data_IF_478056873179
#
_entry.id   IF_478056873179
#
_cell.length_a   1.000
_cell.length_b   1.000
_cell.length_c   1.000
_cell.angle_alpha   90.00
_cell.angle_beta   90.00
_cell.angle_gamma   90.00
#
_symmetry.space_group_name_H-M   'P 1'
#
loop_
_entity.id
_entity.type
_entity.pdbx_description
1 polymer ?
#
# COMPACT_ATOMS: atom_id res chain seq x y z
N UNK A 1 -20.92 32.71 -27.42
CA UNK A 1 -20.23 32.34 -26.27
C UNK A 1 -20.68 31.09 -25.24
N UNK A 2 -20.29 30.10 -25.76
CA UNK A 2 -20.61 28.84 -24.83
C UNK A 2 -19.20 27.98 -23.65
N UNK A 3 -19.80 28.95 -22.17
CA UNK A 3 -19.25 28.18 -21.02
C UNK A 3 -19.33 26.68 -21.17
N UNK A 4 -17.98 26.07 -21.60
CA UNK A 4 -18.36 24.61 -21.57
C UNK A 4 -17.73 24.30 -20.00
N UNK A 5 -18.68 24.25 -19.29
CA UNK A 5 -18.25 23.68 -17.48
C UNK A 5 -17.47 22.84 -17.81
N UNK A 6 -16.47 22.60 -17.77
CA UNK A 6 -15.72 21.15 -17.94
C UNK A 6 -16.31 20.26 -16.10
N UNK A 7 -16.92 19.37 -16.24
CA UNK A 7 -17.36 18.70 -14.85
C UNK A 7 -15.83 18.13 -14.44
N UNK A 8 -15.15 18.79 -13.75
CA UNK A 8 -13.65 18.51 -13.05
C UNK A 8 -13.98 16.72 -12.38
N UNK A 9 -13.18 15.58 -12.75
CA UNK A 9 -12.82 14.82 -12.23
C UNK A 9 -12.56 14.55 -10.90
N UNK A 10 -12.42 15.73 -10.07
CA UNK A 10 -11.36 15.75 -9.10
C UNK A 10 -12.28 16.24 -7.79
N UNK A 11 -11.94 15.63 -6.69
CA UNK A 11 -12.24 15.94 -5.44
C UNK A 11 -11.76 16.75 -4.56
N UNK A 12 -11.41 17.82 -5.44
CA UNK A 12 -10.54 19.06 -4.40
C UNK A 12 -11.15 19.57 -3.79
N UNK A 13 -11.56 20.07 -2.84
CA UNK A 13 -12.17 20.86 -1.56
C UNK A 13 -11.90 21.98 -1.10
N UNK A 14 -10.62 22.11 -1.59
CA UNK A 14 -9.73 23.31 -1.13
C UNK A 14 -9.03 24.14 -2.53
N UNK A 15 -9.50 25.63 -1.97
CA UNK A 15 -8.69 26.26 -3.14
C UNK A 15 -7.39 25.93 -3.18
N UNK A 16 -6.47 26.17 -4.41
CA UNK A 16 -5.07 25.85 -4.65
C UNK A 16 -4.00 26.42 -3.63
N UNK A 17 -3.93 25.54 -2.86
CA UNK A 17 -2.69 25.69 -1.62
C UNK A 17 -1.68 25.74 -2.06
N UNK A 18 -0.55 26.99 -2.14
CA UNK A 18 0.54 27.12 -2.56
C UNK A 18 1.20 25.24 -2.01
N UNK A 19 2.18 24.69 -2.79
CA UNK A 19 2.78 23.55 -2.27
C UNK A 19 3.77 23.29 -3.10
N UNK A 20 4.97 22.52 -1.81
CA UNK A 20 6.26 21.77 -2.93
C UNK A 20 5.26 20.26 -3.29
N UNK A 21 5.17 19.83 -4.48
CA UNK A 21 4.82 18.85 -5.00
C UNK A 21 6.09 17.65 -5.41
N UNK A 22 5.44 16.39 -5.19
CA UNK A 22 6.32 15.24 -5.92
C UNK A 22 5.21 14.34 -6.80
N UNK A 23 5.71 13.90 -8.17
CA UNK A 23 4.49 12.65 -8.78
C UNK A 23 5.05 11.91 -8.70
N UNK A 24 4.03 10.62 -8.71
CA UNK A 24 5.17 9.35 -8.67
C UNK A 24 3.75 8.26 -8.61
N UNK A 25 3.89 6.51 -8.93
CA UNK A 25 2.82 6.26 -8.61
C UNK A 25 3.02 5.55 -7.25
N UNK A 26 4.34 5.70 -6.44
CA UNK A 26 4.28 5.38 -5.11
C UNK A 26 3.86 4.07 -4.82
N UNK A 27 4.01 2.78 -5.66
CA UNK A 27 3.70 1.52 -5.59
C UNK A 27 4.81 0.94 -4.51
N UNK A 28 3.92 0.56 -3.27
CA UNK A 28 5.03 0.18 -2.09
C UNK A 28 5.67 1.34 -1.07
N UNK A 29 5.36 2.43 -1.31
CA UNK A 29 5.97 3.76 -0.74
C UNK A 29 7.91 3.49 -0.28
N UNK A 30 8.01 2.60 -1.16
CA UNK A 30 9.55 1.56 0.07
C UNK A 30 10.39 2.55 -0.04
N UNK A 31 11.28 2.19 0.92
CA UNK A 31 12.48 3.11 1.59
C UNK A 31 12.95 4.67 0.61
N UNK A 32 13.47 3.82 -0.87
CA UNK A 32 13.36 4.92 -2.08
C UNK A 32 12.70 6.15 -1.83
N UNK A 33 11.02 5.82 -2.50
CA UNK A 33 10.09 6.87 -2.53
C UNK A 33 10.03 7.52 -1.08
N UNK A 34 10.50 6.92 0.10
CA UNK A 34 10.24 7.76 1.80
C UNK A 34 11.69 8.73 1.52
N UNK A 35 12.60 8.32 0.73
CA UNK A 35 13.79 9.02 0.96
C UNK A 35 13.49 10.72 -0.13
N UNK A 36 12.42 10.39 -1.17
CA UNK A 36 12.35 11.40 -2.43
C UNK A 36 11.40 12.10 -1.57
N UNK A 37 10.80 11.81 -0.52
CA UNK A 37 9.15 12.50 0.32
C UNK A 37 9.69 13.27 1.21
N UNK A 38 10.66 12.47 1.88
CA UNK A 38 11.29 13.52 3.15
C UNK A 38 12.28 14.82 2.27
N UNK A 39 12.98 14.81 1.62
CA UNK A 39 13.11 15.81 0.84
C UNK A 39 12.19 16.92 0.31
N UNK A 40 10.88 16.34 0.03
CA UNK A 40 9.95 17.60 -0.30
C UNK A 40 9.58 17.48 0.88
N UNK A 41 9.31 17.35 1.98
CA UNK A 41 8.89 17.43 3.30
C UNK A 41 9.84 18.87 3.74
N UNK A 42 11.26 18.60 3.80
CA UNK A 42 12.00 19.50 4.28
C UNK A 42 12.20 20.97 3.47
N UNK A 43 12.24 20.66 2.37
CA UNK A 43 11.84 22.01 1.07
C UNK A 43 10.66 22.68 1.61
N UNK A 44 9.68 21.68 2.03
CA UNK A 44 8.38 23.03 2.65
C UNK A 44 8.21 22.86 3.66
N UNK A 45 9.45 22.70 4.64
CA UNK A 45 9.22 23.39 5.71
C UNK A 45 10.04 24.47 5.59
N UNK A 46 10.92 24.21 5.09
CA UNK A 46 11.94 25.51 4.66
C UNK A 46 11.47 27.19 3.70
N UNK A 47 10.71 26.55 3.46
CA UNK A 47 9.72 27.71 2.79
C UNK A 47 8.33 28.15 3.09
N UNK A 48 7.81 27.15 3.91
CA UNK A 48 6.73 27.50 4.83
C UNK A 48 5.31 26.92 4.10
N UNK A 49 5.44 26.25 2.69
CA UNK A 49 4.45 25.33 2.16
C UNK A 49 4.22 24.09 2.32
N UNK A 50 3.49 24.00 1.81
CA UNK A 50 2.61 22.48 2.24
C UNK A 50 3.26 21.47 1.58
N UNK A 51 3.52 19.99 2.03
CA UNK A 51 4.35 18.92 1.47
C UNK A 51 2.51 18.44 0.70
N UNK A 52 3.37 17.96 -0.54
CA UNK A 52 2.10 17.38 -1.68
C UNK A 52 3.09 16.03 -2.37
N UNK A 53 2.43 14.87 -2.44
CA UNK A 53 2.02 13.79 -3.04
C UNK A 53 0.97 13.75 -4.70
N UNK A 54 1.70 13.81 -5.46
CA UNK A 54 0.43 13.86 -6.90
C UNK A 54 0.60 12.29 -7.19
N UNK A 55 -0.45 11.25 -6.73
CA UNK A 55 -0.39 9.99 -7.43
C UNK A 55 -2.05 9.81 -8.07
N UNK A 56 -1.81 7.82 -8.73
CA UNK A 56 -3.09 7.70 -9.06
C UNK A 56 -3.79 6.96 -8.73
N UNK A 57 -5.45 6.67 -8.75
CA UNK A 57 -6.46 5.66 -8.33
C UNK A 57 -5.98 4.49 -8.56
N UNK A 58 -5.57 4.82 -9.72
CA UNK A 58 -5.28 3.39 -10.66
C UNK A 58 -4.22 3.55 -11.78
N UNK A 59 -3.15 2.60 -10.81
CA UNK A 59 -2.20 2.64 -11.66
C UNK A 59 -2.33 3.02 -13.11
N UNK A 60 -1.14 4.44 -13.90
CA UNK A 60 -1.59 4.60 -15.31
C UNK A 60 -1.33 3.24 -16.15
N UNK A 61 -0.16 2.32 -16.31
CA UNK A 61 -0.21 0.86 -16.93
C UNK A 61 -1.42 0.41 -16.91
N UNK A 62 -1.95 0.25 -15.65
CA UNK A 62 -3.30 -0.52 -15.97
C UNK A 62 -4.35 -0.23 -16.74
N UNK A 63 -4.36 1.41 -16.85
CA UNK A 63 -5.37 1.96 -17.65
C UNK A 63 -5.42 1.68 -19.20
N UNK A 64 -3.54 1.72 -19.69
CA UNK A 64 -2.88 1.71 -21.14
C UNK A 64 -3.05 0.60 -21.51
N UNK A 65 -2.66 -0.53 -20.87
CA UNK A 65 -2.53 -2.18 -21.39
C UNK A 65 -3.54 -2.79 -20.96
N UNK A 66 -4.89 -2.60 -20.34
CA UNK A 66 -6.28 -3.09 -20.04
C UNK A 66 -6.24 -4.03 -19.13
N UNK A 67 -6.92 -4.32 -18.47
CA UNK A 67 -7.12 -4.95 -17.15
C UNK A 67 -6.64 -6.54 -17.05
N UNK A 68 -5.39 -6.75 -17.11
CA UNK A 68 -5.02 -8.08 -16.76
C UNK A 68 -5.40 -8.23 -15.48
N UNK A 69 -5.77 -9.48 -15.37
CA UNK A 69 -6.28 -10.02 -13.88
C UNK A 69 -5.20 -10.38 -12.54
N UNK A 70 -3.74 -9.61 -13.17
CA UNK A 70 -2.64 -9.98 -12.18
C UNK A 70 -2.83 -9.39 -11.04
N UNK A 71 -3.01 -9.84 -9.94
CA UNK A 71 -2.27 -9.70 -8.55
C UNK A 71 -0.80 -8.53 -8.70
N UNK A 72 -0.76 -7.34 -8.64
CA UNK A 72 0.28 -6.80 -8.80
C UNK A 72 0.63 -5.26 -7.68
N UNK A 73 -0.64 -4.64 -7.59
CA UNK A 73 -0.68 -3.75 -6.55
C UNK A 73 0.51 -4.06 -4.82
N UNK A 74 1.35 -3.84 -4.35
CA UNK A 74 1.95 -3.73 -3.30
C UNK A 74 1.17 -3.13 -2.30
N UNK A 75 0.67 -1.92 -2.72
CA UNK A 75 -0.33 -0.92 -1.37
C UNK A 75 -1.52 -1.15 -2.08
N UNK A 76 -2.72 -1.26 -1.79
CA UNK A 76 -4.10 -0.76 -1.93
C UNK A 76 -4.00 0.71 -2.15
N UNK A 77 -4.85 1.49 -2.73
CA UNK A 77 -5.44 2.96 -2.80
C UNK A 77 -5.15 3.23 -1.24
N UNK A 78 -5.72 2.79 -0.68
CA UNK A 78 -6.48 3.71 0.71
C UNK A 78 -4.81 3.40 1.60
N UNK A 79 -4.33 1.95 1.39
CA UNK A 79 -3.06 1.82 2.09
C UNK A 79 -2.34 2.89 1.55
N UNK A 80 -1.98 3.44 0.50
CA UNK A 80 -1.27 3.85 -0.06
C UNK A 80 -0.87 5.43 -0.01
N UNK A 81 -2.49 5.92 0.35
CA UNK A 81 -2.82 7.35 1.21
C UNK A 81 -2.41 7.60 2.51
N UNK A 82 -2.46 6.52 2.94
CA UNK A 82 -2.13 6.65 4.35
C UNK A 82 -0.47 6.34 4.86
N UNK A 83 0.08 5.73 3.84
CA UNK A 83 1.77 5.28 4.09
C UNK A 83 2.12 6.78 3.51
N UNK A 84 1.55 7.70 2.12
CA UNK A 84 2.25 8.91 1.84
C UNK A 84 1.77 9.81 3.12
N UNK A 85 0.60 10.04 3.62
CA UNK A 85 0.47 10.98 5.17
C UNK A 85 1.60 10.41 6.10
N UNK A 86 1.84 9.15 6.52
CA UNK A 86 2.75 8.87 7.33
C UNK A 86 4.43 9.25 6.97
N UNK A 87 5.11 9.08 5.49
CA UNK A 87 5.75 9.77 5.26
C UNK A 87 5.89 11.23 5.34
N UNK A 88 5.25 11.90 5.73
CA UNK A 88 5.19 13.51 5.92
C UNK A 88 4.78 14.16 5.18
N UNK A 89 3.15 13.29 4.32
CA UNK A 89 2.80 14.39 3.39
C UNK A 89 1.19 15.26 3.48
N UNK A 90 1.07 16.70 4.19
CA UNK A 90 -0.17 17.33 4.20
C UNK A 90 -0.92 16.93 3.57
N UNK A 91 -0.57 16.63 1.88
CA UNK A 91 -1.74 16.28 1.12
C UNK A 91 -1.43 15.46 -0.05
N UNK A 92 -2.64 14.60 0.01
CA UNK A 92 -2.16 13.63 -1.24
C UNK A 92 -3.40 13.79 -2.34
N UNK A 93 -2.57 14.52 -2.98
CA UNK A 93 -3.96 14.24 -4.71
C UNK A 93 -3.78 13.16 -5.52
N UNK A 94 -5.20 12.15 -5.20
CA UNK A 94 -5.44 11.30 -5.76
C UNK A 94 -6.07 11.55 -7.38
N UNK A 95 -5.39 11.72 -8.31
CA UNK A 95 -5.39 11.74 -9.65
C UNK A 95 -6.19 10.35 -10.46
N UNK A 96 -7.23 10.59 -10.90
CA UNK A 96 -8.17 9.76 -12.34
C UNK A 96 -7.11 9.70 -13.19
N UNK A 97 -6.57 8.91 -13.40
CA UNK A 97 -5.59 8.43 -14.64
C UNK A 97 -7.07 7.81 -16.18
N UNK A 98 -6.67 9.44 -16.78
CA UNK A 98 -7.85 8.78 -18.07
C UNK A 98 -7.31 8.73 -19.10
N UNK A 99 -7.53 8.10 -20.32
CA UNK A 99 -7.24 8.44 -21.44
C UNK A 99 -6.67 9.49 -22.28
N UNK A 100 -7.64 10.64 -21.87
CA UNK A 100 -7.40 12.01 -22.32
C UNK A 100 -5.73 12.55 -21.22
N UNK A 101 -6.43 12.24 -20.06
CA UNK A 101 -4.49 12.88 -19.23
C UNK A 101 -3.45 12.22 -19.94
N UNK A 102 -3.75 11.10 -20.08
CA UNK A 102 -2.55 9.86 -20.59
C UNK A 102 -1.99 11.11 -22.21
N UNK A 103 -2.68 11.86 -22.85
CA UNK A 103 -2.76 12.47 -24.22
C UNK A 103 -1.89 14.04 -23.61
N UNK A 104 -2.07 14.39 -22.64
CA UNK A 104 -1.22 15.45 -21.86
C UNK A 104 0.01 15.22 -22.60
N UNK A 105 0.84 16.72 -22.80
CA UNK A 105 2.46 16.46 -22.91
C UNK A 105 2.94 17.13 -21.75
N UNK A 106 4.06 16.92 -20.89
CA UNK A 106 4.56 17.10 -19.80
C UNK A 106 4.22 18.74 -19.61
N UNK A 107 4.53 19.36 -20.67
CA UNK A 107 3.89 20.75 -20.53
C UNK A 107 2.50 20.94 -19.69
N UNK A 108 1.83 20.45 -20.62
CA UNK A 108 0.19 20.70 -20.56
C UNK A 108 -0.54 20.27 -18.88
N UNK A 109 0.46 19.16 -18.63
CA UNK A 109 0.35 18.53 -17.52
C UNK A 109 0.56 19.41 -16.31
N UNK A 110 1.45 20.04 -16.32
CA UNK A 110 2.32 20.96 -15.46
C UNK A 110 1.43 22.31 -15.11
N UNK A 111 1.19 22.58 -16.33
CA UNK A 111 -0.07 24.01 -16.69
C UNK A 111 -1.28 23.47 -15.62
N UNK A 112 -1.70 22.56 -16.02
CA UNK A 112 -3.39 22.60 -16.05
C UNK A 112 -4.11 21.30 -14.52
N UNK A 113 -2.83 20.90 -14.68
CA UNK A 113 -3.44 19.83 -13.16
C UNK A 113 -2.37 20.28 -12.19
N UNK A 114 -0.69 21.02 -12.70
CA UNK A 114 -0.05 21.13 -11.10
C UNK A 114 0.32 22.28 -10.99
N UNK A 115 -0.29 23.15 -11.43
CA UNK A 115 -0.12 24.66 -10.82
C UNK A 115 -1.53 25.07 -11.17
N UNK A 116 -2.70 24.87 -12.03
CA UNK A 116 -4.09 25.89 -12.22
C UNK A 116 -4.61 24.82 -10.70
N UNK A 117 -4.87 23.89 -11.12
CA UNK A 117 -5.53 22.99 -10.21
C UNK A 117 -5.16 22.42 -8.52
N UNK A 118 -3.63 22.30 -8.60
CA UNK A 118 -2.81 21.94 -7.03
C UNK A 118 -1.97 22.98 -6.83
N UNK A 119 -1.94 23.98 -7.59
CA UNK A 119 -1.16 25.13 -7.09
C UNK A 119 0.71 24.89 -6.78
N UNK A 120 0.85 23.72 -7.33
CA UNK A 120 2.36 23.53 -7.00
C UNK A 120 3.02 24.74 -7.35
N UNK A 121 4.47 25.09 -6.33
CA UNK A 121 5.41 26.15 -6.74
C UNK A 121 6.69 25.41 -6.85
N UNK A 122 6.64 24.26 -6.35
CA UNK A 122 8.03 23.56 -6.50
C UNK A 122 7.54 22.36 -6.43
N UNK A 123 8.46 21.50 -7.67
CA UNK A 123 8.34 20.06 -7.78
C UNK A 123 9.13 19.62 -8.20
N UNK A 124 9.09 18.67 -7.24
CA UNK A 124 10.37 17.64 -6.94
C UNK A 124 10.36 16.30 -7.59
N UNK A 125 11.29 16.10 -8.67
CA UNK A 125 10.97 15.06 -9.40
C UNK A 125 11.91 13.85 -9.10
N UNK A 126 12.03 13.09 -8.69
CA UNK A 126 13.11 11.69 -8.76
C UNK A 126 13.71 11.03 -9.82
N UNK A 127 14.83 10.73 -9.66
CA UNK A 127 16.00 10.57 -10.16
C UNK A 127 15.68 10.08 -11.72
N UNK A 128 14.64 9.16 -11.86
CA UNK A 128 14.39 8.19 -13.38
C UNK A 128 12.88 8.68 -13.81
N UNK A 129 12.27 9.61 -13.14
CA UNK A 129 11.01 9.67 -13.50
C UNK A 129 10.89 10.66 -14.27
N UNK A 130 9.70 10.18 -15.22
CA UNK A 130 9.19 10.83 -16.37
C UNK A 130 7.54 10.63 -16.28
N UNK A 131 7.08 11.56 -16.85
CA UNK A 131 5.86 11.67 -17.09
C UNK A 131 5.46 12.53 -18.44
N UNK A 132 4.24 12.69 -19.02
CA UNK A 132 3.76 13.41 -19.81
C UNK A 132 3.63 12.33 -20.99
N UNK A 133 3.21 12.59 -22.05
CA UNK A 133 2.53 11.51 -23.39
C UNK A 133 3.82 11.13 -23.76
N UNK A 134 3.96 9.65 -23.81
CA UNK A 134 4.80 8.55 -24.25
C UNK A 134 6.21 8.94 -23.79
N UNK A 135 6.31 9.34 -22.66
CA UNK A 135 7.68 9.59 -21.49
C UNK A 135 9.00 9.90 -22.12
N UNK A 136 8.60 10.72 -23.36
CA UNK A 136 9.74 11.44 -24.04
C UNK A 136 10.53 12.67 -23.62
N UNK A 137 9.83 13.20 -22.77
CA UNK A 137 10.71 14.43 -22.07
C UNK A 137 10.93 14.41 -20.85
N UNK A 138 12.25 14.91 -20.82
CA UNK A 138 13.11 14.69 -19.73
C UNK A 138 13.56 15.68 -18.63
N UNK A 139 14.00 15.79 -17.92
CA UNK A 139 14.32 16.83 -16.48
C UNK A 139 14.53 18.17 -17.12
N UNK A 140 15.33 18.14 -18.09
CA UNK A 140 15.88 19.68 -18.60
C UNK A 140 14.75 20.10 -19.21
N UNK A 141 13.81 19.52 -20.07
CA UNK A 141 12.81 20.13 -20.32
C UNK A 141 11.10 20.38 -19.71
N UNK A 142 11.48 19.64 -18.14
CA UNK A 142 10.95 19.81 -17.22
C UNK A 142 10.90 21.78 -16.54
N UNK A 143 12.36 21.86 -16.34
CA UNK A 143 13.14 22.88 -16.02
C UNK A 143 12.55 23.94 -17.11
N UNK A 144 12.96 23.74 -18.04
CA UNK A 144 12.50 25.40 -19.07
C UNK A 144 10.83 25.21 -18.80
N UNK A 145 9.83 24.21 -19.12
CA UNK A 145 8.35 24.59 -18.67
C UNK A 145 8.21 24.97 -17.32
N UNK A 146 8.75 24.52 -16.46
CA UNK A 146 8.90 25.26 -14.52
C UNK A 146 9.12 27.11 -15.12
N UNK A 147 10.28 27.05 -15.45
CA UNK A 147 11.15 28.31 -15.86
C UNK A 147 9.13 29.40 -16.78
N UNK A 148 8.74 29.13 -17.74
CA UNK A 148 7.87 29.77 -18.51
C UNK A 148 6.77 29.93 -17.67
N UNK A 149 5.98 28.39 -16.58
CA UNK A 149 5.01 28.47 -15.70
C UNK A 149 5.19 28.88 -14.40
N UNK A 150 6.34 29.33 -14.09
CA UNK A 150 6.51 29.30 -12.58
C UNK A 150 6.12 28.87 -11.40
N UNK A 151 6.99 27.51 -12.04
CA UNK A 151 6.77 26.31 -11.11
C UNK A 151 8.61 26.28 -11.15
N UNK A 152 9.25 26.00 -9.65
CA UNK A 152 10.74 25.68 -9.30
C UNK A 152 10.75 23.98 -9.23
N UNK A 153 11.64 23.83 -10.18
CA UNK A 153 11.95 22.01 -10.86
C UNK A 153 12.61 21.57 -10.07
N UNK A 154 12.82 20.79 -9.18
CA UNK A 154 14.28 20.36 -8.53
C UNK A 154 14.28 18.88 -8.26
N UNK A 155 15.38 18.24 -8.87
CA UNK A 155 15.81 17.27 -9.39
C UNK A 155 15.86 15.94 -7.41
N UNK A 156 15.10 14.91 -7.38
CA UNK A 156 15.40 14.83 -5.89
C UNK A 156 16.89 13.17 -5.98
N UNK A 157 16.97 13.79 -5.32
CA UNK A 157 18.47 13.03 -4.75
C UNK A 157 18.40 11.39 -5.01
N UNK A 158 18.82 10.65 -5.36
CA UNK A 158 18.77 9.01 -5.47
C UNK A 158 19.33 8.90 -4.17
N UNK A 159 18.37 7.89 -3.69
CA UNK A 159 18.62 7.07 -2.10
C UNK A 159 19.41 6.04 -2.82
N UNK A 160 20.81 6.27 -1.80
CA UNK A 160 21.66 5.57 -2.19
C UNK A 160 21.60 4.60 -0.46
N UNK A 161 21.13 3.12 -0.06
CA UNK A 161 21.21 2.65 0.44
C UNK A 161 21.90 1.35 -0.10
N UNK A 162 23.05 1.31 0.18
CA UNK A 162 23.65 0.20 -0.80
C UNK A 162 23.85 0.04 -2.28
N UNK A 163 24.64 -0.74 -2.85
CA UNK A 163 24.95 -0.87 -4.10
C UNK A 163 23.77 -1.60 -4.95
N UNK A 164 22.79 -1.03 -4.25
CA UNK A 164 21.03 -1.98 -4.79
C UNK A 164 19.98 -0.56 -5.10
N UNK A 165 19.39 -0.24 -6.36
CA UNK A 165 18.14 0.39 -6.38
C UNK A 165 16.89 -0.03 -5.77
N UNK A 166 16.27 0.21 -4.51
CA UNK A 166 15.38 -0.24 -4.41
C UNK A 166 14.23 0.07 -5.48
N UNK A 167 13.40 -0.84 -6.12
CA UNK A 167 12.41 -0.94 -7.01
C UNK A 167 11.48 -1.88 -6.58
N UNK A 168 9.93 -1.08 -6.56
CA UNK A 168 8.95 -1.81 -6.55
C UNK A 168 8.81 -2.97 -7.35
N UNK A 169 9.59 -3.85 -8.20
CA UNK A 169 9.55 -5.07 -9.12
C UNK A 169 10.56 -5.41 -8.72
N UNK A 170 11.39 -5.75 -7.52
CA UNK A 170 12.47 -6.22 -6.51
C UNK A 170 11.22 -6.96 -5.82
N UNK A 171 10.42 -6.04 -4.84
CA UNK A 171 9.57 -6.23 -3.78
C UNK A 171 8.60 -7.11 -4.07
N UNK A 172 7.72 -6.85 -4.99
CA UNK A 172 7.23 -8.02 -5.53
C UNK A 172 7.72 -9.30 -5.74
N UNK A 173 8.71 -9.55 -6.52
CA UNK A 173 9.37 -10.61 -6.39
C UNK A 173 9.67 -10.87 -5.44
N UNK A 174 9.82 -10.70 -4.00
CA UNK A 174 10.38 -11.18 -2.81
C UNK A 174 9.17 -11.27 -2.49
N UNK A 175 7.86 -10.94 -2.83
CA UNK A 175 6.55 -10.99 -1.87
C UNK A 175 6.17 -12.37 -2.50
N UNK A 176 6.34 -12.43 -3.95
CA UNK A 176 6.07 -13.66 -4.48
C UNK A 176 6.55 -15.02 -4.62
N UNK A 177 8.15 -14.56 -3.82
CA UNK A 177 8.94 -15.95 -3.53
C UNK A 177 8.61 -16.58 -2.16
N UNK A 178 7.91 -15.55 -1.37
CA UNK A 178 8.03 -15.55 0.01
C UNK A 178 8.61 -14.94 1.53
N UNK A 179 9.68 -14.12 0.65
CA UNK A 179 10.50 -13.67 1.42
C UNK A 179 10.63 -12.17 1.88
N UNK A 180 9.58 -12.28 2.73
CA UNK A 180 9.04 -11.31 3.50
C UNK A 180 9.65 -10.44 4.01
N UNK A 181 10.22 -11.09 5.24
CA UNK A 181 11.72 -10.25 5.87
C UNK A 181 12.19 -9.20 4.55
N UNK A 182 13.14 -9.72 3.76
CA UNK A 182 13.44 -9.02 2.88
C UNK A 182 12.94 -7.92 1.92
N UNK A 183 11.24 -7.99 1.48
CA UNK A 183 10.73 -7.28 0.81
C UNK A 183 10.31 -6.07 2.29
N UNK A 184 9.93 -6.01 3.49
CA UNK A 184 9.79 -5.35 4.61
C UNK A 184 10.97 -4.70 4.83
N UNK A 185 12.43 -4.97 4.72
CA UNK A 185 13.53 -4.63 4.53
C UNK A 185 13.71 -3.62 3.64
N UNK A 186 13.20 -3.52 2.12
CA UNK A 186 13.32 -2.55 1.20
C UNK A 186 12.03 -2.07 1.20
N UNK A 187 10.85 -2.29 1.81
CA UNK A 187 9.45 -1.43 1.64
C UNK A 187 10.09 -0.11 3.39
N UNK A 188 10.59 -0.67 4.41
CA UNK A 188 10.84 0.02 5.56
C UNK A 188 9.72 0.01 6.58
N UNK A 189 8.82 -1.26 6.21
CA UNK A 189 7.57 -1.31 7.23
C UNK A 189 7.15 -3.02 6.72
N UNK A 190 6.05 -3.45 7.18
CA UNK A 190 5.98 -4.66 7.34
C UNK A 190 4.65 -4.77 6.19
N UNK A 191 4.74 -5.77 5.33
CA UNK A 191 3.86 -5.73 4.25
C UNK A 191 2.65 -6.14 4.60
N UNK A 192 1.60 -5.11 4.00
CA UNK A 192 0.54 -5.01 4.62
C UNK A 192 -0.89 -6.00 4.21
N UNK A 193 -1.37 -6.62 4.82
CA UNK A 193 -3.45 -7.17 4.00
C UNK A 193 -4.31 -6.83 4.77
N UNK A 194 -4.74 -5.65 4.08
CA UNK A 194 -6.29 -6.04 5.02
C UNK A 194 -7.43 -6.47 3.90
N UNK A 195 -8.40 -6.85 5.18
CA UNK A 195 -9.55 -7.37 4.57
C UNK A 195 -10.09 -7.70 5.65
N UNK A 196 -11.96 -8.28 5.34
CA UNK A 196 -13.27 -8.27 5.92
C UNK A 196 -13.19 -9.88 6.78
N UNK A 197 -13.11 -10.09 7.78
CA UNK A 197 -13.91 -11.24 8.35
C UNK A 197 -14.92 -12.09 7.78
N UNK A 198 -14.72 -13.02 7.15
CA UNK A 198 -15.68 -13.86 6.37
C UNK A 198 -15.92 -15.27 7.86
N UNK A 199 -17.52 -15.63 7.13
CA UNK A 199 -17.77 -17.14 8.11
C UNK A 199 -16.73 -18.19 6.72
N UNK A 200 -16.25 -18.86 7.65
CA UNK A 200 -15.40 -20.32 6.75
C UNK A 200 -15.95 -21.64 7.62
N UNK A 201 -15.47 -22.94 7.09
CA UNK A 201 -15.48 -24.09 8.04
C UNK A 201 -15.07 -24.32 9.39
N UNK A 202 -14.59 -23.38 10.39
CA UNK A 202 -14.53 -23.35 11.39
C UNK A 202 -14.32 -24.57 11.75
N UNK A 203 -12.45 -25.25 11.56
CA UNK A 203 -11.98 -26.69 11.84
C UNK A 203 -11.00 -26.37 12.77
N UNK A 204 -10.36 -25.46 12.58
CA UNK A 204 -9.38 -24.35 13.55
C UNK A 204 -10.14 -24.71 14.99
N UNK A 205 -11.22 -24.08 15.27
CA UNK A 205 -12.11 -24.10 16.52
C UNK A 205 -12.07 -25.62 16.93
N UNK A 206 -11.95 -26.63 16.31
CA UNK A 206 -12.06 -27.65 16.94
C UNK A 206 -10.83 -28.69 17.56
N UNK A 207 -9.82 -27.72 16.94
CA UNK A 207 -8.26 -28.03 17.40
C UNK A 207 -7.90 -27.35 18.28
N UNK A 208 -8.38 -26.29 18.84
CA UNK A 208 -8.03 -25.34 19.49
C UNK A 208 -7.35 -24.35 19.24
N UNK A 209 -7.42 -23.82 17.72
CA UNK A 209 -6.54 -23.18 17.14
C UNK A 209 -7.77 -22.14 16.15
N UNK A 210 -8.66 -21.64 16.89
CA UNK A 210 -9.69 -20.47 15.86
C UNK A 210 -8.98 -20.04 14.78
N UNK A 211 -9.75 -19.71 13.52
CA UNK A 211 -8.90 -18.99 12.79
C UNK A 211 -10.22 -17.71 12.19
N UNK A 212 -9.88 -17.02 11.94
CA UNK A 212 -10.57 -15.80 10.98
C UNK A 212 -10.38 -16.14 9.81
N UNK A 213 -11.59 -15.97 8.84
CA UNK A 213 -10.91 -16.40 7.41
C UNK A 213 -11.15 -14.84 6.75
N UNK A 214 -10.36 -14.16 6.00
CA UNK A 214 -9.98 -12.87 5.56
C UNK A 214 -10.04 -12.62 3.72
N UNK A 215 -10.86 -12.41 3.70
CA UNK A 215 -11.49 -11.91 2.42
C UNK A 215 -10.73 -10.41 1.82
N UNK A 216 -9.58 -10.06 1.16
CA UNK A 216 -8.93 -9.53 0.68
C UNK A 216 -9.52 -8.56 -0.02
N UNK A 217 -9.80 -6.66 -0.05
CA UNK A 217 -11.43 -6.55 -0.96
C UNK A 217 -10.70 -6.36 -2.04
N UNK A 218 -9.64 -5.79 -2.15
CA UNK A 218 -8.54 -5.48 -3.61
C UNK A 218 -8.09 -6.59 -4.42
N UNK A 219 -8.98 -6.99 -5.61
CA UNK A 219 -8.94 -8.01 -6.21
C UNK A 219 -7.10 -7.97 -6.87
N UNK A 220 -6.99 -7.07 -6.79
CA UNK A 220 -5.46 -6.82 -7.25
C UNK A 220 -4.41 -6.58 -6.39
N UNK A 221 -4.51 -6.62 -5.29
CA UNK A 221 -3.83 -6.11 -3.85
C UNK A 221 -3.06 -8.16 -4.10
N UNK A 222 -1.30 -7.58 -4.62
CA UNK A 222 -0.22 -8.80 -3.98
C UNK A 222 -0.76 -9.56 -3.28
N UNK A 223 -0.67 -11.20 -2.95
CA UNK A 223 -1.02 -12.17 -1.97
C UNK A 223 0.47 -12.13 -2.09
N UNK A 224 1.48 -12.65 -0.70
CA UNK A 224 2.56 -13.58 -0.67
C UNK A 224 2.29 -14.87 -0.67
N UNK A 225 3.50 -15.59 -1.21
CA UNK A 225 3.54 -17.14 -1.48
C UNK A 225 2.26 -17.62 -0.63
N UNK A 226 2.28 -19.10 -0.93
CA UNK A 226 1.46 -19.97 0.35
C UNK A 226 2.49 -20.33 1.07
N UNK A 227 2.16 -20.58 2.15
CA UNK A 227 2.73 -20.90 3.43
C UNK A 227 2.22 -20.11 4.75
N UNK A 228 2.94 -20.42 6.02
CA UNK A 228 2.44 -19.61 7.50
C UNK A 228 3.61 -18.47 7.32
N UNK A 229 2.78 -17.42 7.84
CA UNK A 229 3.54 -16.36 8.09
C UNK A 229 2.67 -15.89 9.83
N UNK A 230 4.19 -14.94 10.39
CA UNK A 230 4.20 -14.64 11.69
C UNK A 230 3.37 -12.86 11.72
N UNK A 231 2.45 -12.66 11.74
CA UNK A 231 1.96 -11.05 11.78
C UNK A 231 1.08 -10.57 13.07
N UNK A 232 1.80 -9.64 13.00
CA UNK A 232 0.95 -8.84 13.74
C UNK A 232 -0.59 -7.95 12.88
N UNK A 233 -2.07 -8.03 14.28
CA UNK A 233 -3.09 -8.18 13.96
C UNK A 233 -3.67 -6.77 14.48
N UNK A 234 -4.35 -5.65 13.91
CA UNK A 234 -5.01 -4.84 13.93
C UNK A 234 -6.83 -4.86 13.49
N UNK A 235 -7.44 -4.13 14.38
CA UNK A 235 -8.76 -4.05 14.26
C UNK A 235 -9.01 -2.65 13.42
N UNK A 236 -9.50 -2.66 12.14
CA UNK A 236 -9.93 -1.45 11.46
C UNK A 236 -10.95 -0.37 11.37
N UNK A 237 -10.97 0.39 12.37
CA UNK A 237 -12.37 1.00 12.75
C UNK A 237 -12.58 2.25 11.23
N UNK A 238 -13.71 1.37 10.92
CA UNK A 238 -13.68 2.31 9.49
C UNK A 238 -15.14 3.39 10.01
N UNK A 239 -15.81 3.06 11.59
CA UNK A 239 -16.63 3.77 11.60
C UNK A 239 -16.53 4.45 13.56
N UNK A 240 -16.89 6.23 13.59
CA UNK A 240 -16.42 6.64 14.89
C UNK A 240 -18.16 6.30 15.60
N UNK A 241 -18.95 5.26 15.10
CA UNK A 241 -20.18 5.45 15.96
C UNK A 241 -20.30 4.04 16.69
N UNK A 242 -19.50 3.26 17.28
CA UNK A 242 -19.74 1.90 18.08
C UNK A 242 -18.88 2.12 19.30
N UNK A 243 -19.60 3.40 20.18
CA UNK A 243 -19.12 3.69 21.92
C UNK A 243 -19.07 2.30 22.72
N UNK A 244 -19.49 1.28 22.34
CA UNK A 244 -19.23 -0.09 22.94
C UNK A 244 -18.19 -1.14 22.77
N UNK A 245 -17.38 -0.56 22.35
CA UNK A 245 -15.97 -1.25 21.75
C UNK A 245 -15.02 -0.82 22.82
N UNK A 246 -14.91 -2.27 23.45
CA UNK A 246 -13.61 -2.84 24.80
C UNK A 246 -12.40 -2.48 24.31
N UNK A 247 -12.10 -2.44 23.09
CA UNK A 247 -10.77 -2.26 22.61
C UNK A 247 -10.13 -0.98 22.84
N UNK A 248 -8.64 -1.32 23.24
CA UNK A 248 -8.48 0.11 23.53
C UNK A 248 -7.69 0.95 22.98
N UNK A 249 -8.27 2.39 22.00
CA UNK A 249 -8.13 3.10 21.32
C UNK A 249 -6.73 4.09 21.30
N UNK A 250 -5.71 3.59 20.07
CA UNK A 250 -4.69 4.63 20.57
C UNK A 250 -4.68 4.47 18.90
N UNK A 251 -5.79 6.28 18.84
CA UNK A 251 -6.23 6.25 16.94
C UNK A 251 -6.88 4.96 16.26
N UNK A 252 -7.07 5.35 15.20
CA UNK A 252 -8.03 4.64 14.33
C UNK A 252 -7.71 2.96 14.36
N UNK A 253 -6.90 2.27 14.33
CA UNK A 253 -6.54 1.18 14.81
C UNK A 253 -6.79 0.56 16.07
N UNK A 254 -7.20 -0.77 16.54
CA UNK A 254 -7.09 -1.29 17.96
C UNK A 254 -6.17 -2.68 17.75
N UNK A 255 -5.07 -2.13 18.15
CA UNK A 255 -4.51 -3.57 18.39
C UNK A 255 -5.06 -4.75 19.20
N UNK A 256 -4.79 -6.29 17.80
CA UNK A 256 -5.22 -7.61 18.59
C UNK A 256 -4.19 -8.25 18.99
N UNK A 257 -2.95 -8.15 19.03
CA UNK A 257 -1.76 -8.75 19.26
C UNK A 257 -0.98 -9.60 18.06
N UNK A 258 -0.52 -10.69 18.29
CA UNK A 258 0.64 -11.39 17.23
C UNK A 258 -0.46 -12.64 16.77
N UNK A 259 -0.59 -13.21 15.36
CA UNK A 259 -1.24 -13.99 15.07
C UNK A 259 0.08 -15.06 13.86
N UNK A 260 -0.94 -16.66 13.91
CA UNK A 260 -0.68 -17.13 12.08
C UNK A 260 -1.17 -17.07 11.36
N UNK A 261 -0.75 -16.56 10.37
CA UNK A 261 -1.57 -16.57 8.90
C UNK A 261 -1.43 -17.22 7.96
N UNK A 262 -2.42 -18.51 7.47
CA UNK A 262 -1.98 -19.41 6.92
C UNK A 262 -2.67 -18.87 5.33
N UNK A 263 -1.72 -18.97 4.62
CA UNK A 263 -2.05 -18.37 3.07
C UNK A 263 -2.09 -19.54 1.94
N UNK A 264 -2.99 -20.23 1.45
CA UNK A 264 -3.15 -21.92 0.44
C UNK A 264 -3.94 -21.88 -0.26
N UNK A 265 -4.23 -22.63 -0.97
CA UNK A 265 -5.58 -23.08 -1.79
C UNK A 265 -6.74 -23.93 -1.02
N UNK A 266 -7.50 -23.80 -0.91
CA UNK A 266 -8.55 -24.69 -0.73
C UNK A 266 -8.95 -26.00 -2.08
N UNK A 267 -8.80 -26.76 -1.74
CA UNK A 267 -9.26 -28.50 -2.66
C UNK A 267 -10.79 -28.29 -2.65
N UNK A 268 -11.45 -27.30 -3.59
CA UNK A 268 -12.90 -26.84 -4.00
C UNK A 268 -13.16 -28.00 -5.24
N UNK A 269 -14.68 -28.94 -4.90
CA UNK A 269 -15.38 -29.73 -5.59
C UNK A 269 -15.74 -28.22 -7.19
N UNK A 270 -15.59 -27.57 -7.43
CA UNK A 270 -15.75 -26.37 -8.72
C UNK A 270 -14.48 -25.81 -9.11
N UNK A 271 -13.66 -26.45 -9.37
CA UNK A 271 -12.40 -25.97 -10.67
C UNK A 271 -11.54 -24.91 -10.08
N UNK A 272 -12.42 -23.83 -8.82
CA UNK A 272 -11.23 -22.59 -8.34
C UNK A 272 -10.40 -22.60 -7.66
N UNK A 273 -9.71 -22.23 -8.13
CA UNK A 273 -7.76 -21.89 -7.14
C UNK A 273 -8.32 -21.07 -6.44
N UNK A 274 -9.24 -20.77 -5.51
CA UNK A 274 -9.21 -19.59 -4.68
C UNK A 274 -8.44 -19.87 -3.67
N UNK A 275 -7.24 -19.02 -3.23
CA UNK A 275 -6.47 -18.97 -1.88
C UNK A 275 -7.30 -18.42 -1.17
N UNK A 276 -7.15 -19.22 0.27
CA UNK A 276 -7.54 -19.41 1.59
C UNK A 276 -6.83 -18.21 2.40
N UNK A 277 -7.32 -17.30 3.13
CA UNK A 277 -5.91 -16.66 3.58
C UNK A 277 -6.77 -16.21 5.18
N UNK A 278 -6.60 -16.85 6.20
CA UNK A 278 -6.54 -17.41 7.04
C UNK A 278 -5.99 -17.36 8.72
N UNK A 279 -6.37 -16.44 9.37
CA UNK A 279 -5.48 -15.74 10.39
C UNK A 279 -6.11 -16.55 11.51
N UNK A 280 -5.13 -17.35 12.94
CA UNK A 280 -5.21 -17.42 13.89
C UNK A 280 -4.85 -16.33 14.96
N UNK A 281 -5.51 -15.59 15.91
CA UNK A 281 -4.72 -14.58 16.24
C UNK A 281 -4.52 -15.09 17.70
N UNK A 282 -3.46 -15.25 18.45
CA UNK A 282 -2.77 -15.96 19.56
C UNK A 282 -4.00 -14.78 20.86
N UNK A 283 -3.81 -15.68 21.64
CA UNK A 283 -4.43 -15.05 23.10
C UNK A 283 -5.57 -14.57 22.64
N UNK A 284 -6.13 -14.32 21.72
CA UNK A 284 -7.75 -13.78 21.73
C UNK A 284 -9.37 -14.61 21.31
N UNK A 285 -9.55 -13.81 21.98
CA UNK A 285 -11.33 -14.39 22.42
C UNK A 285 -12.37 -13.46 22.14
N UNK A 286 -13.08 -13.31 21.14
CA UNK A 286 -14.21 -12.28 20.57
C UNK A 286 -14.84 -12.75 19.21
N UNK A 287 -15.62 -11.65 18.94
CA UNK A 287 -16.33 -12.04 17.30
C UNK A 287 -15.85 -11.11 16.66
N UNK A 288 -15.27 -11.93 15.20
CA UNK A 288 -14.56 -10.17 14.36
C UNK A 288 -15.53 -10.72 13.21
N UNK A 289 -16.13 -11.11 13.47
CA UNK A 289 -17.30 -11.59 11.78
C UNK A 289 -17.83 -10.47 11.83
N UNK A 290 -17.34 -9.31 10.28
CA UNK A 290 -17.87 -8.36 9.21
C UNK A 290 -17.23 -7.20 9.50
N UNK A 291 -16.06 -7.48 10.72
CA UNK A 291 -14.75 -6.60 10.86
C UNK A 291 -13.72 -6.39 9.92
N UNK A 292 -13.01 -5.61 9.62
CA UNK A 292 -11.92 -5.33 8.63
C UNK A 292 -10.56 -5.49 10.12
N UNK A 293 -9.82 -6.39 9.14
CA UNK A 293 -8.19 -6.36 10.21
C UNK A 293 -7.25 -6.04 9.15
N UNK A 294 -6.44 -5.39 9.77
CA UNK A 294 -4.96 -5.34 9.02
C UNK A 294 -4.21 -6.13 9.39
N UNK A 295 -3.21 -7.36 8.33
CA UNK A 295 -2.05 -7.98 9.07
C UNK A 295 -1.12 -7.54 8.76
N UNK A 296 0.08 -7.41 9.26
CA UNK A 296 1.02 -7.03 9.15
C UNK A 296 2.17 -8.03 8.54
N UNK A 297 2.35 -7.80 8.05
CA UNK A 297 3.00 -9.94 7.24
C UNK A 297 4.88 -9.61 7.85
N UNK A 298 5.10 -10.38 8.53
CA UNK A 298 6.09 -10.13 9.36
C UNK A 298 7.53 -10.79 9.16
N UNK A 299 7.36 -12.13 9.42
CA UNK A 299 8.33 -13.22 8.89
C UNK A 299 7.32 -14.70 8.49
N UNK A 300 8.16 -15.33 7.30
CA UNK A 300 7.39 -16.37 6.84
C UNK A 300 8.35 -17.64 7.80
N UNK A 301 7.14 -18.44 8.53
CA UNK A 301 7.49 -19.37 9.12
C UNK A 301 7.69 -20.95 9.00
N UNK A 302 6.64 -21.12 7.70
CA UNK A 302 7.41 -22.46 6.85
C UNK A 302 6.49 -22.37 5.82
N UNK A 303 6.84 -23.25 4.60
CA UNK A 303 5.52 -23.74 3.89
C UNK A 303 4.37 -24.35 4.25
N UNK A 304 3.81 -24.35 3.44
CA UNK A 304 2.27 -25.07 3.27
C UNK A 304 2.77 -26.95 3.29
N UNK A 305 2.58 -27.69 4.49
CA UNK A 305 2.34 -29.08 3.98
C UNK A 305 1.25 -29.96 4.47
N UNK A 306 1.16 -30.78 3.88
CA UNK A 306 0.10 -32.22 4.28
C UNK A 306 0.74 -32.60 5.40
N UNK A 307 -0.16 -32.68 6.48
CA UNK A 307 -0.31 -33.70 8.08
C UNK A 307 -0.36 -35.14 7.63
N UNK A 308 0.21 -36.40 8.21
CA UNK A 308 -0.35 -37.44 8.19
C UNK A 308 -1.52 -37.83 9.39
N UNK A 309 -1.64 -37.01 10.36
CA UNK A 309 -1.97 -37.29 11.15
C UNK A 309 -2.94 -35.37 12.18
N UNK A 310 -4.10 -35.48 12.87
CA UNK A 310 -4.29 -34.85 13.84
C UNK A 310 -3.19 -33.91 14.64
N UNK A 311 -2.61 -35.14 15.57
CA UNK A 311 -1.62 -34.94 16.64
C UNK A 311 -0.06 -34.08 15.52
N UNK A 312 0.16 -34.53 14.51
CA UNK A 312 0.98 -33.93 13.35
C UNK A 312 0.72 -32.23 13.40
N UNK A 313 -0.32 -32.48 12.84
CA UNK A 313 -1.05 -31.10 12.77
C UNK A 313 -1.00 -30.04 13.78
N UNK A 314 -1.08 -30.72 14.94
CA UNK A 314 -1.61 -30.02 16.33
C UNK A 314 0.05 -29.43 17.34
N UNK A 315 0.98 -30.49 16.59
CA UNK A 315 2.45 -30.26 17.31
C UNK A 315 2.83 -29.10 16.19
N UNK A 316 2.35 -29.14 15.24
CA UNK A 316 3.01 -28.47 14.25
C UNK A 316 2.63 -26.83 14.33
N UNK A 317 1.53 -26.42 14.81
CA UNK A 317 0.92 -25.53 15.01
C UNK A 317 1.13 -25.08 16.46
N UNK A 318 1.44 -25.68 17.43
CA UNK A 318 2.23 -25.06 18.76
C UNK A 318 3.28 -24.56 18.07
N UNK A 319 4.26 -25.56 17.60
CA UNK A 319 5.92 -24.94 17.21
C UNK A 319 5.51 -23.57 16.30
N UNK A 320 5.11 -23.44 15.61
CA UNK A 320 4.63 -22.46 14.90
C UNK A 320 4.27 -21.21 15.83
N UNK A 321 2.93 -21.56 16.90
CA UNK A 321 2.92 -20.59 17.85
C UNK A 321 4.00 -19.87 18.99
N UNK A 322 4.93 -20.67 19.46
CA UNK A 322 6.08 -20.18 20.28
C UNK A 322 6.86 -19.27 19.57
N UNK A 323 6.94 -19.86 18.36
CA UNK A 323 7.86 -19.14 17.32
C UNK A 323 7.60 -17.56 17.23
N UNK A 324 5.92 -17.19 17.19
CA UNK A 324 5.18 -16.35 17.24
C UNK A 324 5.73 -15.68 18.30
N UNK A 325 5.87 -16.11 19.45
CA UNK A 325 5.62 -15.80 20.63
C UNK A 325 6.84 -15.08 21.28
N UNK A 326 8.20 -15.83 20.47
CA UNK A 326 9.71 -15.46 20.71
C UNK A 326 9.66 -13.91 20.25
N UNK A 327 9.12 -14.08 18.78
CA UNK A 327 9.27 -12.77 17.71
C UNK A 327 8.53 -11.51 18.70
N UNK A 328 7.45 -11.66 19.44
CA UNK A 328 6.81 -10.25 20.15
C UNK A 328 7.72 -9.95 21.12
N UNK A 329 8.95 -10.39 21.60
CA UNK A 329 9.79 -9.56 22.39
C UNK A 329 10.31 -8.78 21.86
N UNK A 330 10.41 -8.86 20.46
CA UNK A 330 11.56 -7.54 19.85
C UNK A 330 10.82 -6.38 19.14
N UNK A 331 9.72 -6.52 19.25
CA UNK A 331 8.63 -5.53 18.57
C UNK A 331 8.40 -4.60 19.40
#
# INVERSE_FOLDING_TARGET
>A
MHSSAFNSPFSILHSPLKCVATIGSFDGVHRGHRSLLGQVRSMADERGLRAAAVTFDTAPKRVLEGSGNARTSLPTRDERVELLRQAGMDEVALLTFTHEMAQLTAREFMEQVLKEQLGVEVLVIGYDHRFGRGRSEGFDDYVRYGEELGIEVVRGEACMDGCEAVSSTRIRRCIKEGRIAEANSLLGYCYLLEGEVVDGYKVGRKIGFPTANIRVSDEHKLLPADGVYAVGVNVVNNDDTNENDNYHRDGNNCQLGMGMLNIGHRPTVNNGEERSIEVHILDFEGDLYGRSLRLEVMERLRDEKPFESLDDLIAQLNADKERVREMNGEW
#
